data_IF_918174303601
#
_entry.id   IF_918174303601
#
_cell.length_a   1.000
_cell.length_b   1.000
_cell.length_c   1.000
_cell.angle_alpha   90.00
_cell.angle_beta   90.00
_cell.angle_gamma   90.00
#
_symmetry.space_group_name_H-M   'P 1'
#
loop_
_entity.id
_entity.type
_entity.pdbx_description
1 polymer ?
#
# COMPACT_ATOMS: atom_id res chain seq x y z
N UNK A 1 19.17 -0.21 -11.36
CA UNK A 1 19.34 -0.24 -9.48
C UNK A 1 19.42 1.83 -9.42
N UNK A 2 20.71 2.00 -9.87
CA UNK A 2 20.85 3.64 -10.36
C UNK A 2 19.83 4.40 -9.98
N UNK A 3 18.98 4.19 -11.52
CA UNK A 3 17.93 5.20 -11.82
C UNK A 3 17.01 5.50 -11.15
N UNK A 4 16.45 4.49 -9.91
CA UNK A 4 15.18 4.91 -9.32
C UNK A 4 15.34 5.39 -8.03
N UNK A 5 16.53 5.19 -7.62
CA UNK A 5 17.18 6.08 -6.78
C UNK A 5 16.92 7.74 -7.20
N UNK A 6 17.81 8.00 -8.16
CA UNK A 6 17.28 9.38 -8.55
C UNK A 6 16.38 9.87 -9.16
N UNK A 7 15.45 9.15 -9.40
CA UNK A 7 14.06 9.31 -9.81
C UNK A 7 13.35 9.93 -8.63
N UNK A 8 13.44 9.26 -7.47
CA UNK A 8 12.98 8.84 -6.48
C UNK A 8 13.49 10.95 -5.33
N UNK A 9 14.53 10.83 -5.74
CA UNK A 9 15.25 11.94 -4.97
C UNK A 9 14.67 13.14 -5.78
N UNK A 10 14.31 13.18 -6.99
CA UNK A 10 14.21 14.32 -8.02
C UNK A 10 12.55 14.90 -7.53
N UNK A 11 11.70 13.29 -7.84
CA UNK A 11 10.52 13.61 -7.59
C UNK A 11 9.90 14.08 -6.55
N UNK A 12 10.48 13.56 -4.83
CA UNK A 12 10.30 14.08 -3.53
C UNK A 12 11.29 15.32 -3.74
N UNK A 13 12.45 15.68 -4.11
CA UNK A 13 12.92 17.26 -4.33
C UNK A 13 11.64 18.21 -4.46
N UNK A 14 11.28 18.39 -5.77
CA UNK A 14 10.13 19.05 -6.66
C UNK A 14 9.19 19.08 -5.27
N UNK A 15 8.55 18.07 -4.99
CA UNK A 15 6.96 18.04 -4.27
C UNK A 15 7.34 18.35 -2.93
N UNK A 16 8.38 18.23 -2.31
CA UNK A 16 8.93 18.92 -1.01
C UNK A 16 9.40 20.26 -1.26
N UNK A 17 9.36 21.13 -2.19
CA UNK A 17 9.62 22.25 -2.18
C UNK A 17 8.11 23.04 -2.34
N UNK A 18 7.36 22.27 -3.40
CA UNK A 18 6.05 22.83 -3.64
C UNK A 18 5.17 22.68 -2.66
N UNK A 19 5.03 21.66 -1.78
CA UNK A 19 4.03 21.16 -0.49
C UNK A 19 5.10 21.56 0.51
N UNK A 20 5.53 22.41 0.94
CA UNK A 20 6.85 22.58 2.34
C UNK A 20 5.73 22.62 3.24
N UNK A 21 4.22 23.48 2.92
CA UNK A 21 3.36 24.19 3.58
C UNK A 21 2.05 23.39 3.90
N UNK A 22 2.12 22.60 3.13
CA UNK A 22 0.59 21.95 2.68
C UNK A 22 0.59 20.71 3.00
N UNK A 23 1.83 20.23 3.49
CA UNK A 23 1.80 18.97 4.40
C UNK A 23 2.24 18.45 5.71
N UNK A 24 1.78 17.89 6.68
CA UNK A 24 2.21 17.86 8.02
C UNK A 24 3.26 16.87 8.14
N UNK A 25 3.53 15.95 7.26
CA UNK A 25 4.66 14.69 7.25
C UNK A 25 5.35 14.77 6.03
N UNK A 26 6.69 14.65 5.77
CA UNK A 26 7.18 14.35 4.74
C UNK A 26 6.98 13.38 4.42
N UNK A 27 7.07 12.16 4.99
CA UNK A 27 6.91 10.26 4.63
C UNK A 27 5.37 10.49 3.82
N UNK A 28 4.55 11.55 3.70
CA UNK A 28 3.22 11.57 3.05
C UNK A 28 3.79 11.60 1.36
N UNK A 29 5.03 13.08 1.63
CA UNK A 29 5.61 13.17 -0.22
C UNK A 29 6.61 11.74 -0.36
N UNK A 30 7.03 10.95 0.76
CA UNK A 30 7.93 10.11 0.27
C UNK A 30 6.85 9.00 -0.46
N UNK A 31 6.21 8.62 -0.02
CA UNK A 31 4.95 8.38 -0.54
C UNK A 31 4.55 8.29 -2.05
N UNK A 32 4.09 9.52 -2.00
CA UNK A 32 3.52 10.08 -3.13
C UNK A 32 4.57 9.95 -4.30
N UNK A 33 5.95 10.16 -3.82
CA UNK A 33 7.30 10.03 -4.68
C UNK A 33 7.32 8.73 -5.31
N UNK A 34 7.26 7.57 -4.14
CA UNK A 34 7.58 6.33 -4.75
C UNK A 34 6.30 6.04 -6.14
N UNK A 35 4.81 6.18 -5.36
CA UNK A 35 3.99 5.87 -6.36
C UNK A 35 4.36 6.08 -8.24
N UNK A 36 5.03 7.21 -8.44
CA UNK A 36 5.61 7.46 -9.76
C UNK A 36 6.69 6.92 -10.21
N UNK A 37 7.44 6.14 -9.04
CA UNK A 37 8.66 5.45 -9.51
C UNK A 37 8.37 4.03 -9.81
N UNK A 38 7.40 3.49 -9.48
CA UNK A 38 6.69 2.18 -9.07
C UNK A 38 6.04 2.19 -10.29
N UNK A 39 5.55 2.99 -10.90
CA UNK A 39 4.46 3.42 -12.26
C UNK A 39 5.46 3.84 -13.53
N UNK A 40 4.39 2.89 -14.51
CA UNK A 40 5.34 3.97 -16.19
C UNK A 40 5.14 5.12 -16.51
N UNK A 41 4.10 6.26 -15.67
CA UNK A 41 3.84 7.16 -15.75
C UNK A 41 5.08 8.35 -15.54
N UNK A 42 5.76 9.24 -15.87
CA UNK A 42 6.34 10.33 -15.86
C UNK A 42 5.60 11.21 -15.05
N UNK A 43 6.62 11.78 -14.07
CA UNK A 43 6.31 12.97 -13.01
C UNK A 43 6.02 13.90 -13.79
N UNK A 44 5.04 14.73 -13.81
CA UNK A 44 4.90 15.94 -14.06
C UNK A 44 4.23 17.13 -13.24
N UNK A 45 5.05 17.82 -12.31
CA UNK A 45 4.73 18.66 -11.10
C UNK A 45 3.62 19.28 -11.63
N UNK A 46 3.14 20.27 -12.38
CA UNK A 46 2.32 21.56 -12.47
C UNK A 46 0.98 20.24 -12.99
N UNK A 47 1.22 19.41 -13.31
CA UNK A 47 -0.34 18.38 -13.87
C UNK A 47 -0.66 17.44 -12.38
N UNK A 48 0.12 17.08 -11.76
CA UNK A 48 -0.01 16.39 -10.36
C UNK A 48 -0.46 17.85 -9.40
N UNK A 49 -0.03 18.76 -9.38
CA UNK A 49 -0.60 20.34 -8.67
C UNK A 49 -1.70 20.65 -9.00
N UNK A 50 -2.31 20.92 -10.35
CA UNK A 50 -3.62 20.73 -11.41
C UNK A 50 -4.66 19.70 -10.67
N UNK A 51 -4.29 18.72 -10.85
CA UNK A 51 -5.51 17.51 -10.28
C UNK A 51 -5.29 17.62 -8.62
N UNK A 52 -4.28 17.42 -7.71
CA UNK A 52 -4.82 18.00 -6.79
C UNK A 52 -5.42 19.18 -5.76
N UNK A 53 -5.20 20.38 -6.90
CA UNK A 53 -6.11 21.35 -6.37
C UNK A 53 -7.80 21.42 -6.87
N UNK A 54 -7.96 20.62 -8.21
CA UNK A 54 -9.02 19.73 -8.20
C UNK A 54 -10.03 19.21 -7.17
N UNK A 55 -9.22 17.63 -7.58
CA UNK A 55 -9.86 17.44 -5.87
C UNK A 55 -10.07 17.96 -4.85
N UNK A 56 -9.65 19.41 -4.22
CA UNK A 56 -9.70 19.77 -3.27
C UNK A 56 -10.68 20.67 -3.44
N UNK A 57 -11.10 21.36 -5.15
CA UNK A 57 -12.46 22.23 -5.18
C UNK A 57 -13.52 21.80 -5.02
N UNK A 58 -13.42 20.23 -5.57
CA UNK A 58 -14.41 19.36 -5.96
C UNK A 58 -15.44 18.70 -4.06
N UNK A 59 -14.27 18.89 -3.29
CA UNK A 59 -14.63 17.88 -1.71
C UNK A 59 -14.89 19.49 -0.98
N UNK A 60 -16.24 18.96 -0.20
CA UNK A 60 -16.61 19.51 0.83
C UNK A 60 -15.44 19.81 2.08
N UNK A 61 -15.53 20.97 2.99
CA UNK A 61 -14.91 21.51 3.65
C UNK A 61 -13.99 20.75 4.98
N UNK A 62 -15.15 19.52 5.11
CA UNK A 62 -14.85 18.35 6.40
C UNK A 62 -14.16 17.32 5.98
N UNK A 63 -13.93 17.07 4.24
CA UNK A 63 -14.06 16.04 4.00
C UNK A 63 -12.19 15.97 4.00
N UNK A 64 -11.59 14.18 4.41
CA UNK A 64 -10.40 13.99 4.46
C UNK A 64 -9.42 14.00 3.37
N UNK A 65 -9.78 14.56 1.95
CA UNK A 65 -9.34 14.84 0.74
C UNK A 65 -9.42 16.29 0.76
N UNK A 66 -9.49 17.19 1.45
CA UNK A 66 -9.33 18.51 1.90
C UNK A 66 -7.93 18.71 2.40
N UNK A 67 -6.82 18.04 2.75
CA UNK A 67 -5.34 17.67 3.58
C UNK A 67 -4.61 16.55 2.60
N UNK A 68 -4.16 16.30 3.55
CA UNK A 68 -2.91 15.51 2.96
C UNK A 68 -3.15 14.40 1.75
N UNK A 69 -4.21 13.83 2.58
CA UNK A 69 -4.58 12.48 1.33
C UNK A 69 -4.92 12.91 -0.10
N UNK A 70 -4.91 14.12 -0.41
CA UNK A 70 -5.47 14.27 -1.67
C UNK A 70 -4.40 14.32 -2.46
N UNK A 71 -2.94 14.33 -2.36
CA UNK A 71 -1.72 14.47 -2.95
C UNK A 71 -1.61 12.59 -3.03
N UNK A 72 -2.64 11.85 -2.23
CA UNK A 72 -2.19 10.44 -2.64
C UNK A 72 -3.00 9.95 -3.62
N UNK A 73 -4.29 10.59 -3.63
CA UNK A 73 -5.56 9.87 -4.79
C UNK A 73 -5.24 10.84 -5.54
N UNK A 74 -4.83 12.22 -5.80
CA UNK A 74 -3.99 13.09 -7.06
C UNK A 74 -3.03 12.30 -7.62
N UNK A 75 -2.05 11.87 -6.97
CA UNK A 75 -1.12 10.87 -7.43
C UNK A 75 -1.58 9.47 -8.20
N UNK A 76 -2.47 9.07 -7.31
CA UNK A 76 -3.34 7.89 -8.09
C UNK A 76 -3.86 8.16 -8.93
N UNK A 77 -4.85 8.73 -9.35
CA UNK A 77 -5.38 9.03 -10.72
C UNK A 77 -4.57 9.19 -11.70
N UNK A 78 -3.59 10.47 -11.58
CA UNK A 78 -2.81 10.75 -12.51
C UNK A 78 -1.65 9.35 -13.27
N UNK A 79 -1.55 8.53 -12.72
CA UNK A 79 -0.53 7.57 -12.94
C UNK A 79 -1.25 6.06 -13.82
N UNK A 80 -2.28 6.35 -13.45
CA UNK A 80 -3.59 5.15 -13.90
C UNK A 80 -4.57 5.46 -15.16
N UNK A 81 -4.53 6.53 -15.08
CA UNK A 81 -5.81 7.37 -16.00
C UNK A 81 -5.08 8.88 -16.76
N UNK A 82 -5.35 9.06 -18.24
CA UNK A 82 -5.08 10.29 -18.77
C UNK A 82 -5.81 11.18 -19.01
N UNK A 83 -7.67 11.05 -18.17
CA UNK A 83 -8.11 12.14 -17.67
C UNK A 83 -8.53 11.46 -16.16
N UNK A 84 -7.53 12.28 -15.10
CA UNK A 84 -7.78 12.10 -13.98
C UNK A 84 -9.15 13.03 -13.23
N UNK A 85 -9.74 13.68 -13.97
CA UNK A 85 -10.60 14.76 -13.61
C UNK A 85 -11.97 14.21 -13.81
N UNK A 86 -12.57 13.66 -14.76
CA UNK A 86 -13.33 12.69 -14.99
C UNK A 86 -13.39 11.64 -14.21
N UNK A 87 -12.01 10.85 -13.88
CA UNK A 87 -12.20 9.47 -12.86
C UNK A 87 -12.07 10.31 -11.51
N UNK A 88 -12.08 11.32 -11.60
CA UNK A 88 -12.37 11.57 -9.99
C UNK A 88 -13.67 11.60 -9.61
N UNK A 89 -15.39 11.99 -10.66
CA UNK A 89 -16.04 11.82 -9.89
C UNK A 89 -16.67 10.33 -10.32
N UNK A 90 -16.00 9.25 -10.82
CA UNK A 90 -16.38 7.80 -11.12
C UNK A 90 -15.99 7.16 -9.33
N UNK A 91 -14.22 7.74 -9.08
CA UNK A 91 -14.33 7.39 -7.99
C UNK A 91 -15.06 7.84 -6.58
N UNK A 92 -15.49 8.79 -6.55
CA UNK A 92 -16.56 9.67 -5.54
C UNK A 92 -17.66 8.54 -5.61
N UNK A 93 -17.79 8.45 -6.87
CA UNK A 93 -19.36 7.35 -6.77
C UNK A 93 -19.08 6.04 -5.97
N UNK A 94 -17.63 5.45 -6.27
CA UNK A 94 -17.51 4.23 -6.04
C UNK A 94 -16.95 4.56 -4.68
N UNK A 95 -16.68 5.97 -4.04
CA UNK A 95 -16.56 5.64 -2.75
C UNK A 95 -17.79 5.89 -1.87
N UNK A 96 -18.94 6.21 -2.59
CA UNK A 96 -20.08 6.69 -1.49
C UNK A 96 -20.55 5.20 -1.81
N UNK A 97 -20.72 4.28 -2.59
CA UNK A 97 -21.07 2.68 -2.50
C UNK A 97 -20.41 1.98 -1.33
N UNK A 98 -19.16 2.00 -1.10
CA UNK A 98 -18.38 1.52 -0.32
C UNK A 98 -19.36 2.07 1.29
N UNK A 99 -19.60 3.67 1.13
CA UNK A 99 -20.26 3.85 2.65
C UNK A 99 -21.44 3.63 2.60
N UNK A 100 -22.25 3.36 1.63
CA UNK A 100 -23.73 2.29 1.48
C UNK A 100 -23.13 0.98 1.65
N UNK A 101 -22.65 0.67 1.16
CA UNK A 101 -22.20 -1.38 1.85
C UNK A 101 -21.94 -1.27 3.15
N UNK A 102 -21.73 -0.66 3.96
CA UNK A 102 -21.08 -0.57 5.35
C UNK A 102 -19.78 0.12 5.63
N UNK A 103 -19.06 0.74 4.71
CA UNK A 103 -17.58 1.08 5.21
C UNK A 103 -17.68 2.24 6.16
N UNK A 104 -16.69 2.59 7.08
CA UNK A 104 -16.54 3.60 7.77
C UNK A 104 -15.72 4.52 6.89
N UNK A 105 -16.49 5.72 7.05
CA UNK A 105 -15.95 7.69 6.59
C UNK A 105 -14.70 7.42 6.82
N UNK A 106 -13.37 7.69 5.94
CA UNK A 106 -12.03 7.94 6.19
C UNK A 106 -11.11 7.66 5.53
N UNK A 107 -9.56 7.53 5.28
CA UNK A 107 -8.54 7.47 4.67
C UNK A 107 -8.88 6.06 4.03
N UNK A 108 -8.88 5.45 4.86
CA UNK A 108 -8.76 3.73 4.49
C UNK A 108 -10.21 3.42 3.25
N UNK A 109 -11.36 3.85 3.51
CA UNK A 109 -12.24 3.75 2.74
C UNK A 109 -11.72 4.47 0.43
N UNK A 110 -11.70 6.00 1.28
CA UNK A 110 -10.80 6.35 0.08
C UNK A 110 -9.68 5.69 -0.70
N UNK A 111 -8.72 4.75 -0.06
CA UNK A 111 -7.60 3.97 -0.70
C UNK A 111 -8.58 2.65 -1.06
N UNK A 112 -9.41 2.33 -0.72
CA UNK A 112 -10.57 1.06 -1.10
C UNK A 112 -11.13 1.51 -2.36
N UNK A 113 -12.05 2.56 -1.99
CA UNK A 113 -12.63 3.04 -3.18
C UNK A 113 -11.33 3.27 -4.53
N UNK A 114 -9.67 3.41 -4.56
CA UNK A 114 -9.25 3.76 -5.55
C UNK A 114 -8.98 2.41 -5.83
N UNK A 115 -8.72 1.27 -4.87
CA UNK A 115 -8.53 0.05 -5.12
C UNK A 115 -9.73 -0.60 -6.26
N UNK A 116 -11.03 -0.57 -5.98
CA UNK A 116 -12.45 -0.75 -7.16
C UNK A 116 -12.46 0.23 -8.06
N UNK A 117 -11.58 1.62 -8.41
CA UNK A 117 -11.59 2.23 -9.52
C UNK A 117 -11.20 1.48 -10.68
N UNK A 118 -12.37 0.95 -11.31
CA UNK A 118 -11.61 -0.07 -12.80
C UNK A 118 -12.94 0.10 -13.71
N UNK A 119 -12.55 0.11 -14.71
CA UNK A 119 -13.93 0.11 -16.19
C UNK A 119 -14.84 -0.98 -16.04
N UNK A 120 -14.11 -2.14 -15.40
CA UNK A 120 -14.69 -3.82 -15.14
C UNK A 120 -14.94 -4.02 -13.89
N UNK A 121 -15.07 -3.24 -12.48
CA UNK A 121 -15.19 -3.49 -11.34
C UNK A 121 -16.59 -4.21 -11.51
N UNK A 122 -16.80 -5.82 -11.09
CA UNK A 122 -17.93 -6.31 -10.86
C UNK A 122 -19.29 -5.57 -10.04
N UNK A 123 -20.42 -5.24 -10.26
CA UNK A 123 -21.44 -4.89 -9.43
C UNK A 123 -21.87 -6.00 -8.42
N UNK A 124 -21.64 -6.56 -7.88
CA UNK A 124 -21.40 -5.64 -6.19
C UNK A 124 -20.65 -5.75 -5.34
N UNK A 125 -19.29 -5.90 -5.92
CA UNK A 125 -17.84 -5.83 -5.60
C UNK A 125 -17.91 -5.07 -4.00
N UNK A 126 -18.67 -3.97 -3.89
CA UNK A 126 -18.58 -2.99 -2.64
C UNK A 126 -19.03 -4.17 -1.18
N UNK A 127 -20.16 -4.50 -1.54
CA UNK A 127 -20.93 -6.13 -0.99
C UNK A 127 -19.72 -7.19 -0.42
N UNK A 128 -19.22 -7.47 -1.28
CA UNK A 128 -18.52 -8.89 -1.48
C UNK A 128 -17.20 -8.27 -0.41
N UNK A 129 -16.61 -7.13 -0.53
CA UNK A 129 -15.47 -6.52 0.16
C UNK A 129 -16.10 -6.32 1.58
N UNK A 130 -17.17 -5.88 1.66
CA UNK A 130 -17.50 -5.49 3.16
C UNK A 130 -17.78 -7.10 3.65
N UNK A 131 -18.30 -7.92 3.26
CA UNK A 131 -18.76 -9.60 3.59
C UNK A 131 -17.25 -9.70 4.29
N UNK A 132 -16.10 -10.32 3.16
CA UNK A 132 -14.35 -10.25 3.12
C UNK A 132 -13.75 -9.59 4.52
N UNK A 133 -14.49 -8.58 4.72
CA UNK A 133 -13.70 -7.65 5.79
C UNK A 133 -14.49 -8.75 6.97
N UNK A 134 -15.69 -8.70 7.30
CA UNK A 134 -16.71 -8.96 8.12
C UNK A 134 -15.32 -10.31 8.38
N UNK A 135 -15.39 -11.07 7.49
CA UNK A 135 -15.28 -13.15 8.49
C UNK A 135 -13.53 -12.41 8.43
N UNK A 136 -13.04 -11.42 7.87
CA UNK A 136 -11.48 -11.25 8.69
C UNK A 136 -11.77 -10.82 9.87
N UNK A 137 -12.40 -10.22 10.35
CA UNK A 137 -12.52 -9.78 11.50
C UNK A 137 -13.18 -10.62 12.50
N UNK A 138 -14.04 -11.60 12.26
CA UNK A 138 -14.40 -12.84 13.24
C UNK A 138 -13.49 -13.94 13.55
N UNK A 139 -12.73 -13.95 12.70
CA UNK A 139 -10.92 -14.49 12.63
C UNK A 139 -10.32 -14.05 13.88
N UNK A 140 -9.88 -12.98 13.44
CA UNK A 140 -8.91 -12.05 14.08
C UNK A 140 -9.94 -10.24 14.82
N UNK A 141 -10.23 -10.37 15.50
CA UNK A 141 -11.25 -8.97 15.97
C UNK A 141 -10.63 -7.62 16.70
N UNK A 142 -9.34 -8.60 17.18
CA UNK A 142 -8.21 -7.61 17.42
C UNK A 142 -7.43 -6.86 16.74
N UNK A 143 -7.18 -7.89 15.84
CA UNK A 143 -5.90 -7.03 14.45
C UNK A 143 -7.07 -6.30 13.07
N UNK A 144 -7.84 -7.31 13.03
CA UNK A 144 -8.77 -6.42 11.77
C UNK A 144 -9.49 -5.26 11.99
N UNK A 145 -8.72 -4.28 11.13
CA UNK A 145 -9.52 -2.98 11.58
C UNK A 145 -9.53 -1.97 10.24
N UNK A 146 -9.75 -0.48 9.89
CA UNK A 146 -10.04 0.18 8.78
C UNK A 146 -8.90 -0.18 7.63
N UNK A 147 -7.43 -0.77 8.19
CA UNK A 147 -5.98 -0.65 7.50
C UNK A 147 -6.53 -1.59 6.97
N UNK A 148 -7.43 -2.75 6.76
CA UNK A 148 -7.65 -3.98 6.13
C UNK A 148 -8.74 -3.67 4.66
N UNK A 149 -9.76 -3.17 5.21
CA UNK A 149 -10.21 -2.27 3.93
C UNK A 149 -9.99 -2.23 2.85
N UNK A 150 -8.75 -2.13 2.18
CA UNK A 150 -7.80 -2.47 0.90
C UNK A 150 -8.03 -3.36 0.51
N UNK A 151 -7.06 -4.66 1.35
CA UNK A 151 -7.18 -5.38 1.44
C UNK A 151 -8.17 -6.66 1.23
N UNK A 152 -9.27 -6.05 2.31
CA UNK A 152 -10.58 -7.11 1.82
C UNK A 152 -11.31 -6.53 0.43
N UNK A 153 -11.02 -5.75 -0.10
CA UNK A 153 -11.65 -5.12 -1.62
C UNK A 153 -10.99 -5.73 -2.22
N UNK A 154 -9.44 -6.24 -2.20
CA UNK A 154 -8.84 -6.60 -3.32
C UNK A 154 -8.84 -8.30 -3.23
N UNK A 155 -9.38 -8.62 -2.13
CA UNK A 155 -9.37 -10.33 -1.71
C UNK A 155 -10.54 -10.65 -1.95
N UNK A 156 -11.86 -9.99 -2.46
CA UNK A 156 -13.04 -10.21 -2.76
C UNK A 156 -13.41 -9.95 -4.29
N UNK A 157 -12.37 -9.65 -5.16
CA UNK A 157 -12.39 -9.93 -6.91
C UNK A 157 -11.79 -11.00 -7.01
N UNK A 158 -11.23 -12.02 -5.94
CA UNK A 158 -11.03 -13.56 -6.22
C UNK A 158 -12.40 -13.79 -6.79
N UNK A 159 -12.38 -15.24 -7.49
CA UNK A 159 -13.99 -15.80 -7.82
C UNK A 159 -14.18 -16.91 -7.17
N UNK A 160 -13.28 -17.35 -5.82
CA UNK A 160 -13.42 -18.38 -4.97
C UNK A 160 -14.25 -17.65 -3.77
N UNK A 161 -15.33 -18.72 -3.03
CA UNK A 161 -16.02 -17.97 -2.40
C UNK A 161 -15.24 -17.83 -1.36
N UNK A 162 -16.36 -16.70 -0.49
CA UNK A 162 -15.66 -16.15 0.79
C UNK A 162 -15.20 -17.39 1.94
N UNK A 163 -15.48 -18.28 2.18
CA UNK A 163 -15.15 -18.63 2.98
C UNK A 163 -13.82 -19.66 3.13
N UNK A 164 -14.01 -20.52 1.85
CA UNK A 164 -12.78 -21.01 1.55
C UNK A 164 -11.38 -19.98 1.24
N UNK A 165 -11.82 -18.31 1.01
CA UNK A 165 -10.44 -17.45 0.73
C UNK A 165 -10.03 -17.33 2.19
N UNK A 166 -11.05 -17.59 3.26
CA UNK A 166 -10.90 -17.24 4.74
C UNK A 166 -9.79 -18.41 5.38
N UNK A 167 -10.51 -19.77 4.83
CA UNK A 167 -9.33 -20.85 5.34
C UNK A 167 -8.26 -20.67 4.67
N UNK A 168 -8.13 -19.99 3.46
CA UNK A 168 -6.51 -19.86 3.33
C UNK A 168 -5.52 -18.84 3.47
N UNK A 169 -6.57 -17.53 4.05
CA UNK A 169 -5.56 -16.44 4.55
C UNK A 169 -5.30 -16.83 6.18
N UNK A 170 -6.40 -17.85 6.94
CA UNK A 170 -5.92 -18.56 8.49
C UNK A 170 -4.92 -19.07 8.08
N UNK A 171 -5.08 -20.22 7.25
CA UNK A 171 -3.93 -21.16 6.73
C UNK A 171 -2.69 -20.22 6.74
N UNK A 172 -2.22 -19.81 5.85
CA UNK A 172 -1.48 -18.43 5.75
C UNK A 172 -0.78 -18.20 6.92
N UNK A 173 -1.57 -17.57 8.03
CA UNK A 173 -1.72 -17.15 9.11
C UNK A 173 -0.94 -17.75 10.10
N UNK A 174 -1.64 -18.83 10.40
CA UNK A 174 -0.61 -20.14 11.36
C UNK A 174 -0.01 -20.78 11.14
N UNK A 175 0.63 -20.92 9.35
CA UNK A 175 2.01 -21.18 8.88
C UNK A 175 2.89 -20.54 8.88
N UNK A 176 2.77 -19.19 8.75
CA UNK A 176 3.83 -18.09 8.95
C UNK A 176 3.99 -18.23 10.31
N UNK A 177 2.87 -18.09 11.10
CA UNK A 177 3.44 -18.17 12.69
C UNK A 177 4.25 -19.29 12.98
N UNK A 178 3.65 -20.30 13.01
CA UNK A 178 5.01 -21.65 12.80
C UNK A 178 6.44 -21.44 12.11
N UNK A 179 6.70 -20.92 11.18
CA UNK A 179 7.57 -20.51 10.61
C UNK A 179 8.61 -19.41 11.32
N UNK A 180 7.93 -18.81 12.61
CA UNK A 180 8.80 -18.23 13.41
C UNK A 180 8.32 -16.29 13.17
N UNK A 181 7.02 -16.16 12.28
CA UNK A 181 6.81 -15.16 12.26
C UNK A 181 5.89 -14.67 13.54
N UNK A 182 5.79 -12.90 14.37
CA UNK A 182 5.95 -12.64 15.32
C UNK A 182 3.96 -12.81 14.93
N UNK A 183 3.19 -13.28 15.70
CA UNK A 183 1.41 -12.75 15.34
C UNK A 183 1.18 -11.49 15.55
N UNK A 184 0.19 -10.64 15.24
CA UNK A 184 -0.01 -8.95 14.84
C UNK A 184 -0.30 -8.72 13.58
N UNK A 185 -0.69 -7.51 13.27
CA UNK A 185 -1.40 -7.05 12.46
C UNK A 185 -0.88 -6.91 11.27
N UNK A 186 0.64 -6.89 11.13
CA UNK A 186 1.48 -7.27 10.01
C UNK A 186 1.94 -8.38 9.41
N UNK A 187 1.33 -9.54 9.92
CA UNK A 187 1.27 -11.21 9.98
C UNK A 187 0.20 -11.19 9.01
N UNK A 188 -0.81 -10.70 10.15
CA UNK A 188 -1.89 -10.63 9.16
C UNK A 188 -2.22 -9.93 7.69
N UNK A 189 -1.44 -8.54 7.19
CA UNK A 189 -1.69 -7.95 6.41
C UNK A 189 -0.51 -9.10 5.20
N UNK A 190 0.98 -9.39 5.70
CA UNK A 190 1.28 -10.63 5.18
C UNK A 190 0.66 -11.78 4.39
N UNK A 191 -0.09 -12.48 5.45
CA UNK A 191 -1.30 -13.32 4.85
C UNK A 191 -2.53 -12.83 3.58
N UNK A 192 -2.89 -11.93 4.03
CA UNK A 192 -3.39 -11.09 2.78
C UNK A 192 -3.13 -11.21 1.60
N UNK A 193 -1.72 -10.40 1.69
CA UNK A 193 -1.08 -10.45 0.25
C UNK A 193 -0.70 -12.16 -0.53
N UNK A 194 -0.19 -12.90 0.84
CA UNK A 194 0.14 -14.05 0.21
C UNK A 194 -1.21 -14.92 -0.62
N UNK A 195 -2.44 -14.26 -0.04
CA UNK A 195 -3.24 -14.66 -0.43
C UNK A 195 -4.39 -14.26 -1.56
N UNK A 196 -3.44 -13.22 -2.30
CA UNK A 196 -3.98 -12.57 -3.66
C UNK A 196 -4.06 -13.32 -4.75
N UNK A 197 -3.30 -14.37 -4.83
CA UNK A 197 -2.97 -15.31 -5.82
C UNK A 197 -3.01 -16.62 -5.64
N UNK A 198 -3.66 -17.21 -6.15
CA UNK A 198 -4.29 -18.95 -6.12
C UNK A 198 -3.00 -19.75 -6.97
N UNK A 199 -2.06 -19.35 -7.56
CA UNK A 199 -1.44 -20.26 -8.90
C UNK A 199 0.24 -20.53 -8.02
N UNK A 200 0.21 -20.06 -6.91
CA UNK A 200 1.56 -20.46 -6.02
C UNK A 200 1.44 -21.57 -4.91
N UNK A 201 1.69 -22.96 -4.72
CA UNK A 201 1.28 -23.76 -3.67
C UNK A 201 1.98 -22.74 -2.04
N UNK A 202 1.21 -23.10 -1.21
CA UNK A 202 1.27 -22.16 0.40
C UNK A 202 2.11 -22.30 0.63
N UNK A 203 2.44 -23.66 1.19
CA UNK A 203 3.96 -24.54 1.46
C UNK A 203 4.96 -23.78 0.85
N UNK A 204 4.95 -23.69 -0.38
CA UNK A 204 6.24 -22.91 -0.90
C UNK A 204 6.38 -21.58 -0.80
N UNK A 205 5.30 -20.69 -0.90
CA UNK A 205 5.31 -19.36 -0.41
C UNK A 205 5.62 -19.09 0.98
N UNK A 206 5.15 -19.41 1.81
CA UNK A 206 5.45 -19.90 3.58
C UNK A 206 7.24 -20.20 3.32
N UNK A 207 7.69 -21.41 2.54
CA UNK A 207 9.15 -21.58 2.76
C UNK A 207 9.81 -20.58 2.07
N UNK A 208 9.60 -19.76 1.43
CA UNK A 208 10.00 -18.79 0.57
C UNK A 208 10.34 -17.61 1.48
N UNK A 209 9.14 -17.33 2.15
CA UNK A 209 9.22 -15.93 3.50
C UNK A 209 10.10 -16.54 4.39
N UNK A 210 10.18 -17.62 4.76
CA UNK A 210 10.89 -18.02 5.78
C UNK A 210 12.15 -18.06 5.44
N UNK A 211 12.69 -18.29 4.17
CA UNK A 211 14.31 -18.44 4.13
C UNK A 211 14.65 -16.69 3.44
N UNK A 212 13.55 -16.07 3.25
CA UNK A 212 13.78 -14.20 3.23
C UNK A 212 14.01 -13.84 4.39
N UNK A 213 13.19 -13.86 5.32
CA UNK A 213 13.71 -13.79 7.24
C UNK A 213 14.97 -14.15 7.38
N UNK A 214 15.55 -15.32 6.89
CA UNK A 214 16.61 -15.84 7.21
C UNK A 214 18.01 -14.82 6.66
N UNK A 215 17.50 -14.53 5.18
CA UNK A 215 18.28 -14.06 4.50
C UNK A 215 18.63 -12.51 5.17
N UNK A 216 17.57 -12.24 5.20
CA UNK A 216 17.45 -10.37 5.86
C UNK A 216 18.13 -10.49 7.04
N UNK A 217 18.17 -11.27 8.15
CA UNK A 217 19.18 -11.44 9.21
C UNK A 217 20.22 -11.29 8.77
N UNK A 218 20.98 -12.63 7.89
CA UNK A 218 22.39 -13.01 7.30
C UNK A 218 23.10 -11.47 7.05
N UNK A 219 22.07 -10.83 6.13
CA UNK A 219 22.24 -9.36 5.56
C UNK A 219 22.26 -8.05 6.55
N UNK A 220 22.04 -8.74 8.02
CA UNK A 220 22.19 -7.46 9.06
C UNK A 220 20.60 -6.81 8.79
N UNK A 221 19.80 -6.90 7.99
CA UNK A 221 18.80 -6.12 8.05
C UNK A 221 17.47 -6.55 9.33
N UNK A 222 17.30 -5.68 10.21
CA UNK A 222 16.07 -5.79 11.13
C UNK A 222 14.91 -6.48 10.52
N UNK A 223 14.54 -7.91 10.60
CA UNK A 223 13.60 -8.61 10.30
C UNK A 223 12.47 -7.96 11.55
N UNK A 224 11.68 -6.65 11.38
CA UNK A 224 11.00 -5.89 12.46
C UNK A 224 9.71 -5.97 11.71
N UNK A 225 8.38 -6.35 12.41
CA UNK A 225 7.07 -7.40 11.88
C UNK A 225 6.40 -6.12 10.66
N UNK A 226 6.50 -4.84 10.49
CA UNK A 226 6.72 -3.91 9.23
C UNK A 226 7.08 -4.43 8.18
N UNK A 227 8.14 -5.18 8.18
CA UNK A 227 8.50 -5.81 6.68
C UNK A 227 8.21 -7.29 6.35
N UNK A 228 7.04 -7.36 7.64
CA UNK A 228 6.75 -8.78 6.80
C UNK A 228 5.73 -8.81 5.46
N UNK A 229 4.33 -7.81 5.12
CA UNK A 229 3.74 -7.56 3.75
C UNK A 229 4.99 -7.47 2.49
N UNK A 230 6.29 -6.97 2.70
CA UNK A 230 7.27 -6.65 2.08
C UNK A 230 8.23 -8.22 1.92
N UNK A 231 8.32 -9.03 2.49
CA UNK A 231 8.77 -10.18 2.55
C UNK A 231 8.07 -11.05 1.79
N UNK A 232 6.66 -11.00 1.84
CA UNK A 232 5.46 -11.82 1.01
C UNK A 232 5.66 -10.93 0.12
N UNK A 233 5.84 -9.94 -0.88
CA UNK A 233 5.88 -9.42 -2.37
C UNK A 233 7.66 -10.14 -2.91
N UNK A 234 8.36 -9.96 -2.16
CA UNK A 234 9.38 -11.22 -2.34
C UNK A 234 9.52 -12.29 -2.64
N UNK A 235 8.51 -13.18 -1.93
CA UNK A 235 8.66 -14.56 -1.88
C UNK A 235 7.82 -14.98 -3.47
N UNK A 236 7.45 -13.91 -4.32
CA UNK A 236 6.74 -14.18 -5.16
C UNK A 236 7.82 -14.25 -6.87
N UNK A 237 8.89 -13.82 -6.63
CA UNK A 237 9.77 -13.24 -7.23
C UNK A 237 10.99 -14.71 -6.80
N UNK A 238 12.15 -15.34 -7.67
CA UNK A 238 13.12 -16.07 -7.82
C UNK A 238 14.22 -15.38 -6.23
N UNK A 239 13.89 -16.34 -4.76
CA UNK A 239 14.16 -16.02 -4.23
C UNK A 239 15.88 -17.24 -3.87
N UNK A 240 16.43 -16.14 -4.23
CA UNK A 240 18.30 -15.77 -4.07
C UNK A 240 18.97 -15.04 -2.71
N UNK A 241 20.14 -15.64 -2.24
CA UNK A 241 21.09 -14.11 -1.53
C UNK A 241 20.85 -13.20 -1.99
N UNK A 242 21.40 -13.41 -3.56
CA UNK A 242 21.60 -11.98 -4.48
C UNK A 242 20.50 -11.09 -4.05
N UNK A 243 18.97 -11.38 -4.60
CA UNK A 243 18.22 -10.71 -4.08
C UNK A 243 18.00 -9.92 -3.21
N UNK A 244 18.35 -10.33 -1.68
CA UNK A 244 18.64 -9.94 -0.13
C UNK A 244 19.88 -9.07 -0.18
N UNK A 245 20.53 -9.29 -1.32
CA UNK A 245 21.78 -8.06 -1.54
C UNK A 245 21.45 -7.02 -2.26
N UNK A 246 20.57 -7.34 -3.39
CA UNK A 246 19.91 -6.32 -4.28
C UNK A 246 19.60 -5.54 -3.18
N UNK A 247 18.25 -5.81 -2.46
CA UNK A 247 17.85 -5.11 -1.23
C UNK A 247 18.30 -3.93 -0.48
N UNK A 248 19.37 -4.45 0.20
CA UNK A 248 20.23 -4.06 0.74
C UNK A 248 20.73 -2.91 -0.03
N UNK A 249 21.43 -3.22 -1.34
CA UNK A 249 21.93 -2.01 -1.47
C UNK A 249 21.62 -1.21 -1.85
N UNK A 250 20.00 -1.09 -2.40
CA UNK A 250 19.21 0.00 -3.01
C UNK A 250 18.70 0.52 -1.25
N UNK A 251 18.49 -0.60 -0.12
CA UNK A 251 18.12 0.42 0.90
C UNK A 251 19.63 1.00 2.00
N UNK A 252 20.47 1.03 1.36
CA UNK A 252 22.01 1.67 1.77
C UNK A 252 22.05 3.07 0.97
N UNK A 253 21.68 2.76 -0.32
CA UNK A 253 21.50 3.91 -1.33
C UNK A 253 21.04 4.96 -0.37
N UNK A 254 19.42 4.64 -0.51
CA UNK A 254 18.91 5.07 0.09
C UNK A 254 18.80 6.20 1.73
N UNK A 255 19.81 5.46 2.14
CA UNK A 255 19.99 5.80 4.14
C UNK A 255 21.65 6.68 3.67
N UNK A 256 21.60 6.69 2.29
CA UNK A 256 23.08 7.72 2.21
C UNK A 256 22.75 8.98 1.71
N UNK A 257 21.79 9.21 1.00
CA UNK A 257 20.83 10.20 0.43
C UNK A 257 20.30 11.05 1.62
N UNK A 258 21.17 11.97 2.02
CA UNK A 258 20.73 13.47 2.72
C UNK A 258 18.78 13.79 3.17
N UNK A 259 18.46 13.45 1.67
CA UNK A 259 16.82 13.61 1.74
C UNK A 259 16.40 12.91 2.69
N UNK A 260 16.78 11.55 2.41
CA UNK A 260 16.28 10.16 3.13
C UNK A 260 16.23 9.32 4.52
N UNK A 261 18.10 9.64 5.19
CA UNK A 261 18.77 8.94 5.54
C UNK A 261 17.96 8.92 7.27
N UNK A 262 17.38 9.96 7.43
CA UNK A 262 16.33 9.75 8.88
C UNK A 262 15.17 8.38 9.07
N UNK A 263 15.06 8.08 7.59
CA UNK A 263 13.98 7.69 7.85
C UNK A 263 14.17 6.10 7.28
N UNK A 264 14.98 5.31 7.99
CA UNK A 264 15.74 4.03 7.47
C UNK A 264 14.51 2.83 7.81
N UNK A 265 13.55 2.91 8.30
CA UNK A 265 12.59 1.96 7.99
C UNK A 265 11.59 1.77 7.01
N UNK A 266 11.00 3.33 6.47
CA UNK A 266 10.87 3.75 5.04
C UNK A 266 11.45 3.15 4.08
N UNK A 267 12.96 3.64 4.01
CA UNK A 267 13.42 3.33 2.77
C UNK A 267 13.69 1.80 2.71
N UNK A 268 14.01 1.01 3.85
CA UNK A 268 13.68 -0.47 4.00
C UNK A 268 12.73 -1.36 3.25
N UNK A 269 11.12 -0.36 3.06
CA UNK A 269 10.18 -0.74 2.50
C UNK A 269 10.54 -0.16 0.76
N UNK A 270 10.44 0.96 0.63
CA UNK A 270 10.76 1.63 -0.81
C UNK A 270 12.03 0.74 -1.36
N UNK A 271 13.11 0.31 -1.09
CA UNK A 271 13.96 -0.49 -1.53
C UNK A 271 13.04 -1.70 -1.89
N UNK A 272 12.51 -2.60 -1.38
CA UNK A 272 11.80 -4.01 -1.28
C UNK A 272 10.70 -3.59 -3.03
N UNK A 273 10.21 -2.36 -2.85
CA UNK A 273 9.09 -1.97 -3.43
C UNK A 273 9.64 -1.55 -5.33
N UNK A 274 10.82 -1.13 -5.09
CA UNK A 274 11.56 -0.24 -6.30
C UNK A 274 11.98 -1.87 -7.06
N UNK A 275 12.82 -2.65 -5.96
CA UNK A 275 13.18 -3.49 -6.65
C UNK A 275 11.95 -5.05 -7.50
N UNK A 276 10.79 -5.01 -6.47
CA UNK A 276 9.80 -5.30 -7.03
C UNK A 276 9.14 -5.19 -8.34
N UNK A 277 9.56 -3.75 -8.22
CA UNK A 277 8.92 -3.10 -9.50
C UNK A 277 9.77 -3.59 -10.61
N UNK A 278 10.90 -3.53 -10.48
CA UNK A 278 11.85 -3.59 -11.32
C UNK A 278 11.59 -5.42 -12.50
N UNK A 279 11.08 -6.04 -10.91
CA UNK A 279 10.96 -7.26 -11.36
C UNK A 279 10.00 -8.11 -11.65
N UNK A 280 8.87 -7.42 -11.66
CA UNK A 280 7.60 -7.31 -12.22
C UNK A 280 6.94 -7.04 -13.81
N UNK A 281 8.03 -6.10 -14.12
CA UNK A 281 8.07 -5.84 -15.77
C UNK A 281 7.96 -6.63 -17.10
N UNK A 282 8.22 -8.09 -16.48
CA UNK A 282 8.68 -8.99 -17.17
C UNK A 282 7.46 -10.70 -17.36
N UNK A 283 6.50 -10.21 -16.86
CA UNK A 283 5.47 -11.52 -16.67
C UNK A 283 4.74 -11.08 -16.94
N UNK A 284 3.33 -11.41 -17.36
CA UNK A 284 2.18 -10.84 -18.07
C UNK A 284 0.65 -10.51 -16.86
N UNK A 285 0.30 -11.90 -16.38
CA UNK A 285 -0.82 -11.98 -15.57
C UNK A 285 -0.26 -11.54 -14.19
N UNK A 286 0.77 -12.32 -13.69
CA UNK A 286 1.30 -12.17 -12.17
C UNK A 286 1.82 -10.70 -12.08
N UNK A 287 1.97 -10.10 -13.07
CA UNK A 287 2.30 -8.88 -13.18
C UNK A 287 1.56 -7.92 -12.63
N UNK A 288 0.24 -8.02 -13.26
CA UNK A 288 -0.96 -6.91 -12.98
C UNK A 288 -1.59 -7.03 -11.34
N UNK A 289 -1.20 -8.03 -11.04
CA UNK A 289 -1.53 -8.50 -9.88
C UNK A 289 -0.40 -8.02 -8.53
N UNK A 290 0.46 -8.20 -8.91
CA UNK A 290 1.57 -8.08 -7.81
C UNK A 290 1.76 -6.23 -7.92
N UNK A 291 1.31 -5.65 -9.11
CA UNK A 291 1.72 -4.49 -9.01
C UNK A 291 0.51 -3.66 -8.09
N UNK A 292 -0.80 -4.56 -8.51
CA UNK A 292 -1.85 -3.90 -7.67
C UNK A 292 -1.41 -3.80 -6.25
N UNK A 293 -0.89 -4.97 -5.69
CA UNK A 293 -0.75 -5.53 -4.26
C UNK A 293 0.01 -4.51 -4.02
N UNK A 294 1.52 -3.83 -4.64
CA UNK A 294 2.29 -2.77 -4.22
C UNK A 294 2.11 -1.48 -4.20
N UNK A 295 0.79 -1.33 -4.93
CA UNK A 295 0.10 0.18 -4.93
C UNK A 295 -0.58 -0.27 -3.56
N UNK A 296 -1.07 -0.83 -3.45
CA UNK A 296 -2.55 -1.08 -2.18
C UNK A 296 -1.61 -0.90 -1.10
N UNK A 297 -0.40 -1.78 -0.67
CA UNK A 297 0.62 -2.05 0.35
C UNK A 297 0.90 -0.49 0.43
N UNK A 298 1.52 0.38 -0.45
CA UNK A 298 2.13 1.67 -0.50
C UNK A 298 0.72 2.33 0.21
N UNK A 299 -0.15 2.30 -0.30
CA UNK A 299 -1.57 3.51 0.27
C UNK A 299 -2.02 2.67 1.19
N UNK A 300 -1.99 1.62 1.81
CA UNK A 300 -2.48 1.60 3.11
C UNK A 300 -1.58 1.91 4.25
N UNK A 301 0.04 1.60 3.83
CA UNK A 301 0.96 2.63 4.71
C UNK A 301 0.42 3.98 4.94
N UNK A 302 -0.05 4.48 3.90
CA UNK A 302 -0.04 5.93 3.83
C UNK A 302 -1.04 6.40 4.44
N UNK A 303 -2.05 5.68 4.50
CA UNK A 303 -3.89 6.07 4.88
C UNK A 303 -3.48 6.06 6.80
N UNK A 304 -3.04 4.81 6.91
CA UNK A 304 -1.92 4.54 8.75
C UNK A 304 -1.13 5.70 9.02
N UNK A 305 -0.37 6.11 8.69
CA UNK A 305 0.35 7.63 8.52
C UNK A 305 0.07 8.82 9.38
N UNK A 306 -1.39 9.19 7.61
CA UNK A 306 -2.51 10.19 8.10
C UNK A 306 -3.35 9.95 8.51
N UNK A 307 -3.95 8.81 9.27
CA UNK A 307 -4.45 8.07 10.52
C UNK A 307 -4.30 8.84 12.31
N UNK A 308 -2.65 8.31 12.19
CA UNK A 308 -1.97 8.60 13.56
C UNK A 308 -1.92 10.32 13.92
N UNK A 309 -1.89 10.84 12.39
CA UNK A 309 -1.53 12.54 12.70
C UNK A 309 -2.86 13.41 13.59
N UNK A 310 -4.06 12.52 12.79
CA UNK A 310 -4.92 13.28 12.92
C UNK A 310 -5.66 12.67 14.45
N UNK A 311 -5.32 11.45 14.98
CA UNK A 311 -5.91 11.23 16.30
C UNK A 311 -4.94 11.64 17.43
N UNK A 312 -3.91 12.13 17.08
CA UNK A 312 -2.71 12.89 17.97
C UNK A 312 -3.49 14.40 18.54
N UNK A 313 -3.55 15.24 16.68
CA UNK A 313 -4.24 16.55 16.61
C UNK A 313 -5.96 16.66 17.55
N UNK A 314 -6.95 15.82 17.45
CA UNK A 314 -7.99 15.85 18.37
C UNK A 314 -7.69 15.36 19.70
N UNK A 315 -6.83 14.74 20.33
CA UNK A 315 -6.18 14.50 21.60
C UNK A 315 -5.35 15.78 22.29
N UNK A 316 -5.31 16.72 21.26
CA UNK A 316 -4.45 17.85 22.15
C UNK A 316 -5.54 18.84 21.93
N UNK A 317 -6.75 18.88 21.52
CA UNK A 317 -7.89 19.46 21.29
C UNK A 317 -8.83 19.31 22.15
N UNK A 318 -8.63 18.62 22.63
CA UNK A 318 -9.54 18.44 23.85
C UNK A 318 -9.23 17.96 25.06
N UNK A 319 -8.05 19.04 24.94
CA UNK A 319 -7.40 19.32 26.29
C UNK A 319 -7.55 20.07 27.10
N UNK A 320 -8.28 21.09 26.66
CA UNK A 320 -8.59 22.46 27.15
C UNK A 320 -9.94 22.86 27.13
N UNK A 321 -10.97 22.02 28.16
CA UNK A 321 -12.30 22.44 28.57
C UNK A 321 -12.53 22.49 30.25
#
# INVERSE_FOLDING_TARGET
>A
MNHKVDQYKDIYGQLKKSLRWKVADSRSIMMVASLYVTSQRPFHLDRFLEISDYIKSEVGTFSTLKHDLRYTIAAMLDIRYDDPHTKFHDFHAVYDSLIDAGFSRGAFSYIGAMTMLSEDAPTPLAEHGMNVYKKMREKHFFLTGHSDYPFALLLAQREEDHESLIETIEDFYTQLHAAGFRKGNDLQSMSHILSLHNGTNPDELVSRCARLFDLFKKEGIKTKAMFYPHIALLSYVDVNPGLVTEVKALWDELNSEKLFKWQKDLNGMMAVTFLMSDKIEHTDLLQAKLSTAIETLIQAQQATMIATVSAVSASTTGGDA
#
